data_IF_470658685771
#
_entry.id   IF_470658685771
#
_cell.length_a   1.000
_cell.length_b   1.000
_cell.length_c   1.000
_cell.angle_alpha   90.00
_cell.angle_beta   90.00
_cell.angle_gamma   90.00
#
_symmetry.space_group_name_H-M   'P 1'
#
loop_
_entity.id
_entity.type
_entity.pdbx_description
1 polymer ?
#
# COMPACT_ATOMS: atom_id res chain seq x y z
N UNK A 1 -21.58 -11.35 -6.14
CA UNK A 1 -20.49 -10.76 -5.31
C UNK A 1 -19.28 -10.52 -5.83
N UNK A 2 -18.58 -11.83 -6.63
CA UNK A 2 -17.34 -11.64 -7.03
C UNK A 2 -16.97 -10.90 -8.49
N UNK A 3 -17.90 -11.16 -9.12
CA UNK A 3 -18.17 -10.80 -10.40
C UNK A 3 -17.48 -9.30 -10.73
N UNK A 4 -18.53 -8.68 -9.61
CA UNK A 4 -18.16 -6.77 -9.26
C UNK A 4 -16.28 -6.62 -9.36
N UNK A 5 -15.86 -7.25 -8.51
CA UNK A 5 -14.57 -6.77 -7.90
C UNK A 5 -13.59 -7.55 -8.82
N UNK A 6 -14.00 -8.21 -9.23
CA UNK A 6 -12.95 -9.02 -10.56
C UNK A 6 -13.31 -7.72 -11.58
N UNK A 7 -14.27 -7.11 -12.08
CA UNK A 7 -14.28 -6.12 -12.81
C UNK A 7 -12.96 -4.54 -12.42
N UNK A 8 -13.41 -4.59 -11.30
CA UNK A 8 -12.68 -3.50 -10.60
C UNK A 8 -11.01 -3.73 -10.71
N UNK A 9 -10.68 -4.66 -9.98
CA UNK A 9 -9.58 -5.18 -10.38
C UNK A 9 -8.55 -5.09 -11.44
N UNK A 10 -9.77 -5.66 -12.43
CA UNK A 10 -9.04 -5.98 -13.63
C UNK A 10 -9.19 -4.25 -14.11
N UNK A 11 -9.89 -3.17 -13.97
CA UNK A 11 -9.94 -2.00 -14.45
C UNK A 11 -8.65 -1.44 -13.95
N UNK A 12 -8.04 -2.04 -12.38
CA UNK A 12 -6.95 -1.37 -12.54
C UNK A 12 -6.02 -1.94 -12.95
N UNK A 13 -6.01 -3.79 -13.05
CA UNK A 13 -4.91 -4.18 -14.26
C UNK A 13 -4.78 -3.66 -15.61
N UNK A 14 -5.94 -3.46 -16.03
CA UNK A 14 -5.87 -2.65 -17.74
C UNK A 14 -5.53 -0.98 -18.13
N UNK A 15 -5.95 -0.50 -16.54
CA UNK A 15 -5.09 0.85 -16.91
C UNK A 15 -3.79 0.82 -16.75
N UNK A 16 -3.11 0.24 -15.70
CA UNK A 16 -1.50 0.31 -15.09
C UNK A 16 -0.89 -0.49 -16.74
N UNK A 17 -1.36 -1.21 -16.88
CA UNK A 17 -0.63 -2.11 -18.54
C UNK A 17 -0.38 -1.27 -19.56
N UNK A 18 -2.01 -0.34 -19.97
CA UNK A 18 -1.89 0.29 -21.06
C UNK A 18 -1.20 1.96 -20.71
N UNK A 19 -0.94 2.10 -19.58
CA UNK A 19 0.09 3.46 -19.65
C UNK A 19 1.81 2.43 -19.36
N UNK A 20 1.83 1.51 -18.63
CA UNK A 20 3.04 1.50 -18.57
C UNK A 20 3.48 0.99 -20.50
N UNK A 21 2.61 0.19 -21.46
CA UNK A 21 3.21 -0.37 -22.38
C UNK A 21 3.34 1.01 -23.75
N UNK A 22 2.05 1.97 -23.44
CA UNK A 22 2.29 3.23 -23.81
C UNK A 22 3.55 4.45 -23.69
N UNK A 23 4.26 4.06 -22.36
CA UNK A 23 5.02 5.31 -21.92
C UNK A 23 6.30 4.09 -22.39
N UNK A 24 6.33 2.77 -23.00
CA UNK A 24 7.45 2.15 -22.95
C UNK A 24 8.29 1.82 -21.47
N UNK A 25 7.90 2.27 -20.80
CA UNK A 25 8.73 2.36 -19.36
C UNK A 25 7.93 1.83 -18.23
N UNK A 26 8.41 1.16 -17.27
CA UNK A 26 7.28 0.93 -16.04
C UNK A 26 7.55 -0.38 -15.77
N UNK A 27 7.08 -0.30 -14.26
CA UNK A 27 6.57 -1.74 -13.59
C UNK A 27 5.45 -2.08 -13.59
N UNK A 28 5.05 -3.09 -14.18
CA UNK A 28 3.12 -3.56 -14.46
C UNK A 28 3.07 -4.71 -13.35
N UNK A 29 4.17 -5.39 -12.99
CA UNK A 29 4.04 -6.37 -11.82
C UNK A 29 2.88 -6.36 -11.02
N UNK A 30 3.60 -5.33 -10.25
CA UNK A 30 3.10 -5.04 -8.28
C UNK A 30 1.59 -4.74 -8.86
N UNK A 31 1.11 -3.91 -9.80
CA UNK A 31 -0.07 -3.49 -10.04
C UNK A 31 -1.32 -4.43 -10.74
N UNK A 32 -0.32 -5.25 -11.79
CA UNK A 32 -1.52 -6.74 -11.90
C UNK A 32 -1.37 -7.51 -10.73
N UNK A 33 -0.44 -8.16 -9.54
CA UNK A 33 -0.58 -8.76 -8.29
C UNK A 33 -1.36 -8.12 -7.39
N UNK A 34 -1.21 -7.14 -7.22
CA UNK A 34 -2.10 -5.86 -6.09
C UNK A 34 -3.47 -6.00 -6.03
N UNK A 35 -3.76 -5.61 -7.42
CA UNK A 35 -4.93 -5.25 -8.30
C UNK A 35 -6.01 -5.81 -7.03
N UNK A 36 -6.22 -7.00 -6.88
CA UNK A 36 -7.63 -7.76 -5.55
C UNK A 36 -7.49 -7.34 -4.70
N UNK A 37 -6.09 -6.84 -3.70
CA UNK A 37 -5.82 -6.64 -2.46
C UNK A 37 -6.32 -5.29 -2.15
N UNK A 38 -5.71 -4.69 -3.51
CA UNK A 38 -6.38 -2.82 -3.41
C UNK A 38 -7.76 -2.38 -3.37
N UNK A 39 -8.57 -3.66 -4.71
CA UNK A 39 -9.67 -3.30 -4.89
C UNK A 39 -10.63 -3.39 -2.98
N UNK A 40 -10.28 -4.70 -2.91
CA UNK A 40 -11.00 -5.10 -1.49
C UNK A 40 -10.95 -4.12 -0.49
N UNK A 41 -9.33 -3.41 -0.32
CA UNK A 41 -8.71 -2.55 0.69
C UNK A 41 -10.12 -0.98 0.11
N UNK A 42 -9.65 -0.75 -0.90
CA UNK A 42 -10.07 0.95 -1.38
C UNK A 42 -12.18 0.27 -1.26
N UNK A 43 -12.54 -0.10 -1.53
CA UNK A 43 -13.98 -0.88 -1.43
C UNK A 43 -14.52 -0.49 0.06
N UNK A 44 -13.58 -1.74 0.57
CA UNK A 44 -14.84 -2.48 1.79
C UNK A 44 -13.45 -1.37 3.40
N UNK A 45 -12.67 -1.06 2.90
CA UNK A 45 -12.03 -0.61 4.48
C UNK A 45 -11.70 1.10 4.52
N UNK A 46 -11.06 1.02 3.66
CA UNK A 46 -9.92 2.67 3.74
C UNK A 46 -11.28 3.46 3.21
N UNK A 47 -10.63 4.63 4.83
CA UNK A 47 -11.73 5.72 4.70
C UNK A 47 -11.17 6.84 4.52
N UNK A 48 -11.76 7.06 3.02
CA UNK A 48 -11.25 8.11 2.46
C UNK A 48 -12.57 9.12 1.63
N UNK A 49 -11.94 10.42 1.34
CA UNK A 49 -12.88 11.46 1.15
C UNK A 49 -12.05 12.02 -0.40
N UNK A 50 -11.99 11.48 -1.34
CA UNK A 50 -11.97 12.29 -2.54
C UNK A 50 -12.29 13.82 -2.60
N UNK A 51 -13.28 14.01 -2.19
CA UNK A 51 -13.97 15.81 -2.13
C UNK A 51 -13.55 16.53 -1.17
N UNK A 52 -12.86 16.23 0.18
CA UNK A 52 -11.89 16.40 1.15
C UNK A 52 -10.61 15.67 1.27
N UNK A 53 -9.97 15.79 0.35
CA UNK A 53 -8.87 15.07 1.11
C UNK A 53 -7.58 15.49 2.28
N UNK A 54 -8.32 16.20 2.67
CA UNK A 54 -7.16 17.36 3.91
C UNK A 54 -8.42 16.85 5.07
N UNK A 55 -9.03 16.08 4.63
CA UNK A 55 -9.83 15.45 6.29
C UNK A 55 -8.85 14.72 7.18
N UNK A 56 -8.80 15.24 8.00
CA UNK A 56 -7.70 14.69 8.96
C UNK A 56 -7.88 13.43 9.77
N UNK A 57 -9.12 12.72 9.98
CA UNK A 57 -9.14 11.47 10.26
C UNK A 57 -9.45 10.50 9.05
N UNK A 58 -9.38 11.12 7.76
CA UNK A 58 -9.30 9.69 6.97
C UNK A 58 -7.93 8.78 7.17
N UNK A 59 -8.05 7.24 6.69
CA UNK A 59 -7.02 6.71 6.85
C UNK A 59 -5.92 7.19 5.47
N UNK A 60 -4.52 6.76 5.65
CA UNK A 60 -3.95 6.95 4.87
C UNK A 60 -3.22 5.52 4.71
N UNK A 61 -3.01 6.03 2.83
CA UNK A 61 -2.44 4.38 2.03
C UNK A 61 -0.91 4.94 1.66
N UNK A 62 0.00 4.03 1.88
CA UNK A 62 1.29 4.90 1.36
C UNK A 62 1.44 3.49 0.19
N UNK A 63 1.93 3.83 -0.76
CA UNK A 63 2.60 2.52 -1.65
C UNK A 63 3.65 3.05 -1.83
N UNK A 64 4.50 1.49 -0.88
CA UNK A 64 6.44 1.93 0.19
C UNK A 64 6.94 1.30 -1.54
N UNK A 65 6.52 0.46 -2.25
CA UNK A 65 7.14 -0.22 -3.19
C UNK A 65 6.44 1.03 -4.43
N UNK A 66 7.13 2.39 -4.41
CA UNK A 66 7.08 3.54 -5.34
C UNK A 66 7.13 3.14 -6.68
N UNK A 67 8.13 1.93 -7.41
CA UNK A 67 8.28 1.29 -8.61
C UNK A 67 6.23 0.73 -9.45
N UNK A 68 6.18 0.83 -8.55
CA UNK A 68 4.46 -0.29 -8.79
C UNK A 68 3.21 1.58 -8.71
N UNK A 69 4.44 2.34 -9.19
CA UNK A 69 2.95 3.64 -9.23
C UNK A 69 1.70 3.31 -9.76
N UNK A 70 1.45 3.05 -10.85
CA UNK A 70 0.16 3.10 -11.79
C UNK A 70 -0.46 1.92 -10.91
N UNK A 71 -0.56 1.60 -10.32
CA UNK A 71 -1.53 1.16 -8.51
C UNK A 71 -2.23 1.88 -8.00
N UNK A 72 -1.43 2.96 -7.81
CA UNK A 72 -2.06 4.74 -6.83
C UNK A 72 -2.73 5.03 -8.19
N UNK A 73 -1.64 5.44 -8.81
CA UNK A 73 -2.76 6.90 -10.10
C UNK A 73 -3.79 6.04 -10.65
N UNK A 74 -4.06 4.57 -11.02
CA UNK A 74 -5.72 3.75 -11.20
C UNK A 74 -6.35 4.13 -10.37
N UNK A 75 -6.10 3.68 -8.60
CA UNK A 75 -7.34 3.53 -7.78
C UNK A 75 -7.05 5.30 -7.62
N UNK A 76 -6.20 6.07 -7.44
CA UNK A 76 -6.85 7.39 -7.17
C UNK A 76 -7.60 8.38 -8.43
N UNK A 77 -7.49 7.50 -9.57
CA UNK A 77 -8.55 7.91 -11.22
C UNK A 77 -9.82 7.07 -10.48
N UNK A 78 -10.19 6.07 -10.47
CA UNK A 78 -11.28 5.14 -10.06
C UNK A 78 -11.71 5.60 -9.01
N UNK A 79 -11.28 6.32 -8.38
CA UNK A 79 -11.84 6.67 -6.60
C UNK A 79 -12.56 8.32 -6.75
N UNK A 80 -11.74 8.89 -8.31
CA UNK A 80 -12.41 10.25 -8.21
C UNK A 80 -11.34 11.53 -7.61
N UNK A 81 -10.40 11.18 -7.53
CA UNK A 81 -9.12 12.61 -7.26
C UNK A 81 -9.48 13.34 -8.05
N UNK A 82 -9.38 14.38 -7.84
CA UNK A 82 -9.32 15.57 -8.74
C UNK A 82 -7.95 15.84 -9.91
N UNK A 83 -7.28 15.34 -9.26
CA UNK A 83 -6.01 15.42 -10.10
C UNK A 83 -5.45 14.47 -10.57
N UNK A 84 -6.03 13.33 -10.71
CA UNK A 84 -6.18 12.67 -11.89
C UNK A 84 -7.20 12.14 -12.61
N UNK A 85 -7.04 12.54 -14.01
CA UNK A 85 -7.74 12.41 -15.25
C UNK A 85 -7.27 11.07 -15.83
N UNK A 86 -8.21 10.20 -16.97
CA UNK A 86 -7.38 9.60 -17.54
C UNK A 86 -6.29 10.31 -18.78
N UNK A 87 -6.41 11.01 -18.95
CA UNK A 87 -5.45 11.80 -19.78
C UNK A 87 -4.07 12.19 -18.71
N UNK A 88 -3.94 12.49 -17.84
CA UNK A 88 -2.77 11.93 -16.34
C UNK A 88 -2.53 10.51 -17.06
N UNK A 89 -2.95 9.54 -16.70
CA UNK A 89 -3.04 7.80 -16.56
C UNK A 89 -2.22 8.11 -18.55
N UNK A 90 -2.68 8.59 -19.10
CA UNK A 90 -1.83 8.38 -20.64
C UNK A 90 -0.74 8.57 -20.65
N UNK A 91 -0.47 9.78 -19.70
CA UNK A 91 1.30 10.72 -20.10
C UNK A 91 2.04 10.21 -18.72
N UNK A 92 1.87 8.68 -18.39
CA UNK A 92 2.54 8.48 -17.74
C UNK A 92 4.10 8.31 -17.62
N UNK A 93 4.87 8.58 -16.85
CA UNK A 93 6.44 8.93 -16.87
C UNK A 93 6.13 10.35 -18.14
N UNK A 94 5.62 10.96 -18.37
CA UNK A 94 6.14 12.43 -19.39
C UNK A 94 6.37 13.10 -18.46
N UNK A 95 7.49 14.43 -18.95
CA UNK A 95 7.64 15.60 -18.66
C UNK A 95 6.28 16.16 -18.09
N UNK A 96 6.24 16.65 -16.91
CA UNK A 96 5.06 17.26 -16.38
C UNK A 96 4.34 16.80 -15.67
N UNK A 97 3.93 15.24 -16.15
CA UNK A 97 2.58 14.79 -15.83
C UNK A 97 2.56 14.67 -14.41
N UNK A 98 1.33 14.13 -14.31
CA UNK A 98 0.91 14.58 -12.53
C UNK A 98 0.89 12.71 -12.18
N UNK A 99 1.41 12.06 -12.73
CA UNK A 99 1.85 10.49 -13.44
C UNK A 99 3.26 10.16 -13.20
N UNK A 100 4.05 10.59 -12.70
CA UNK A 100 5.19 10.47 -12.91
C UNK A 100 6.07 8.94 -12.24
N UNK A 101 7.36 8.50 -12.93
CA UNK A 101 8.03 7.04 -12.78
C UNK A 101 7.41 6.58 -11.06
N UNK A 102 7.46 7.30 -10.02
CA UNK A 102 7.14 7.29 -8.26
C UNK A 102 6.44 8.05 -7.88
N UNK A 103 5.52 7.81 -6.89
CA UNK A 103 4.65 8.65 -6.70
C UNK A 103 5.73 9.95 -5.90
N UNK A 104 5.45 11.43 -5.97
CA UNK A 104 5.57 12.86 -5.51
C UNK A 104 4.43 12.85 -4.75
N UNK A 105 4.58 13.42 -3.49
CA UNK A 105 3.77 14.20 -2.61
C UNK A 105 3.28 15.33 -3.54
N UNK A 106 1.98 15.34 -3.65
CA UNK A 106 1.28 16.33 -4.24
C UNK A 106 0.07 16.70 -3.09
N UNK A 107 0.13 18.20 -2.36
CA UNK A 107 -0.89 18.43 -1.54
C UNK A 107 -2.51 18.54 -2.25
N UNK A 108 -3.32 17.26 -1.09
CA UNK A 108 -4.66 17.67 -1.60
C UNK A 108 -4.57 16.12 -2.68
N UNK A 109 -3.82 15.57 -3.12
CA UNK A 109 -3.97 14.52 -4.34
C UNK A 109 -4.60 13.17 -3.71
N UNK A 110 -4.61 13.08 -2.39
CA UNK A 110 -4.40 10.89 -2.01
C UNK A 110 -3.43 10.47 -1.98
N UNK A 111 -1.94 11.22 -2.42
CA UNK A 111 -0.48 11.21 -2.48
C UNK A 111 0.27 11.24 -0.89
N UNK A 112 0.24 10.59 0.15
CA UNK A 112 0.48 10.73 0.74
C UNK A 112 2.02 11.20 1.61
N UNK A 113 3.06 10.52 0.53
CA UNK A 113 4.37 10.71 0.88
C UNK A 113 5.14 10.17 -0.58
N UNK A 114 6.30 11.14 -0.76
CA UNK A 114 7.15 10.71 -1.80
C UNK A 114 7.17 9.12 -1.58
N UNK A 115 7.87 8.01 -2.14
CA UNK A 115 8.28 7.21 -2.86
C UNK A 115 9.04 6.74 -3.65
N UNK A 116 9.74 5.62 -4.21
CA UNK A 116 10.78 5.38 -4.88
C UNK A 116 12.07 4.50 -4.54
N UNK A 117 12.56 5.19 -3.93
CA UNK A 117 13.56 4.54 -2.71
C UNK A 117 13.05 3.62 -1.74
N UNK A 118 13.39 2.11 -2.25
CA UNK A 118 12.64 1.20 -1.22
C UNK A 118 13.13 1.26 0.16
N UNK A 119 12.20 1.12 0.85
CA UNK A 119 11.79 0.50 2.70
C UNK A 119 11.44 2.48 2.87
N UNK A 120 11.43 3.45 2.17
CA UNK A 120 10.74 4.98 2.84
C UNK A 120 9.84 5.13 2.96
N UNK A 121 8.96 4.41 2.09
CA UNK A 121 7.52 4.47 2.25
C UNK A 121 7.27 4.04 3.72
N UNK A 122 7.67 2.76 3.97
CA UNK A 122 7.60 1.86 5.07
C UNK A 122 7.97 2.52 6.00
N UNK A 123 9.23 2.63 6.15
CA UNK A 123 9.42 4.26 7.71
C UNK A 123 8.51 5.55 7.46
N UNK A 124 7.91 6.08 6.61
CA UNK A 124 7.18 6.92 7.04
C UNK A 124 6.01 6.76 7.14
N UNK A 125 5.77 5.24 7.07
CA UNK A 125 3.56 4.98 7.53
C UNK A 125 4.32 4.64 8.86
N UNK A 126 5.38 4.46 9.35
CA UNK A 126 5.63 4.07 11.02
C UNK A 126 5.57 5.27 11.75
N UNK A 127 6.18 6.65 11.21
CA UNK A 127 5.73 7.94 11.28
C UNK A 127 4.57 8.46 11.14
N UNK A 128 4.05 8.05 10.37
CA UNK A 128 2.10 8.85 10.31
C UNK A 128 1.25 7.79 11.31
N UNK A 129 1.88 6.40 11.52
CA UNK A 129 1.00 6.01 12.48
C UNK A 129 1.41 6.10 14.11
N UNK A 130 2.80 6.48 14.22
CA UNK A 130 3.27 7.23 15.72
C UNK A 130 2.28 8.74 15.78
N UNK A 131 2.61 9.46 14.76
CA UNK A 131 1.10 10.50 14.87
C UNK A 131 0.32 10.19 15.33
N UNK A 132 -0.81 9.57 14.68
CA UNK A 132 -1.92 8.66 14.67
C UNK A 132 -2.34 8.87 16.31
N UNK A 133 -1.11 7.58 16.85
CA UNK A 133 -1.59 7.16 18.22
C UNK A 133 -0.90 8.48 19.20
N UNK A 134 -0.24 9.58 19.08
CA UNK A 134 -0.11 11.12 19.55
C UNK A 134 -1.39 11.64 19.68
N UNK A 135 -1.91 11.72 18.15
CA UNK A 135 -2.76 12.66 18.58
C UNK A 135 -4.32 12.34 19.13
N UNK A 136 -4.55 10.58 18.93
CA UNK A 136 -5.65 9.92 19.59
C UNK A 136 -5.50 9.72 20.96
N UNK A 137 -4.07 9.71 21.27
CA UNK A 137 -3.89 9.86 22.82
C UNK A 137 -4.41 11.28 23.66
N UNK A 138 -4.43 12.38 22.83
CA UNK A 138 -4.34 13.93 22.93
C UNK A 138 -6.04 14.21 22.64
N UNK A 139 -6.22 13.92 21.61
CA UNK A 139 -8.06 14.14 21.47
C UNK A 139 -8.89 13.37 21.45
N UNK A 140 -8.28 11.67 21.82
CA UNK A 140 -9.94 10.82 22.08
C UNK A 140 -9.87 10.42 20.60
N UNK A 141 -9.70 9.07 20.94
CA UNK A 141 -10.71 8.23 19.71
C UNK A 141 -12.33 8.06 18.92
N UNK A 142 -12.69 9.33 19.57
CA UNK A 142 -13.85 9.61 18.71
C UNK A 142 -13.29 10.39 17.70
N UNK A 143 -12.44 11.27 17.83
CA UNK A 143 -12.07 12.08 16.98
C UNK A 143 -10.65 11.80 16.11
N UNK A 144 -9.96 11.36 16.28
CA UNK A 144 -8.56 10.34 15.82
C UNK A 144 -8.75 8.79 15.84
N UNK A 145 -8.62 8.25 15.43
CA UNK A 145 -8.75 6.94 14.80
C UNK A 145 -8.54 6.46 13.37
N UNK A 146 -7.76 7.05 12.75
CA UNK A 146 -7.67 6.65 11.06
C UNK A 146 -6.69 5.50 11.66
N UNK A 147 -6.49 4.99 9.78
CA UNK A 147 -5.75 3.78 10.06
C UNK A 147 -4.60 4.06 8.79
N UNK A 148 -2.95 3.44 8.77
CA UNK A 148 -2.34 3.69 8.38
C UNK A 148 -2.03 1.84 7.30
N UNK A 149 -2.43 2.29 5.73
CA UNK A 149 -2.10 0.88 5.26
C UNK A 149 -1.07 1.35 4.08
N UNK A 150 -0.17 -0.06 3.58
CA UNK A 150 1.04 0.48 3.19
C UNK A 150 1.14 -1.03 2.17
N UNK A 151 1.24 -0.93 0.41
CA UNK A 151 1.72 -1.94 0.00
C UNK A 151 3.16 -1.66 -0.03
N UNK A 152 4.03 -3.15 0.65
CA UNK A 152 5.34 -3.32 0.38
C UNK A 152 5.99 -4.50 -0.20
N UNK A 153 7.14 -4.52 -1.14
CA UNK A 153 7.48 -5.44 -2.24
C UNK A 153 8.64 -5.98 -1.02
N UNK A 154 9.54 -7.31 -2.02
CA UNK A 154 10.25 -7.88 -1.25
C UNK A 154 11.31 -7.27 -0.69
N UNK A 155 12.15 -6.47 -2.24
CA UNK A 155 12.81 -4.95 -2.07
C UNK A 155 12.52 -4.45 -0.88
N UNK A 156 11.27 -3.86 -0.61
CA UNK A 156 11.30 -2.62 0.71
C UNK A 156 11.70 -3.70 1.89
N UNK A 157 11.28 -4.59 1.94
CA UNK A 157 11.26 -5.79 3.24
C UNK A 157 12.64 -5.88 3.72
N UNK A 158 13.86 -6.17 2.61
CA UNK A 158 15.42 -5.89 2.47
C UNK A 158 15.75 -4.67 3.24
N UNK A 159 15.32 -3.87 2.58
CA UNK A 159 16.46 -2.70 3.35
C UNK A 159 16.22 -2.63 4.42
N UNK A 160 17.45 -1.82 5.27
CA UNK A 160 18.39 -1.91 6.50
C UNK A 160 16.92 -0.90 7.58
N UNK A 161 16.66 -0.10 6.61
CA UNK A 161 15.74 0.81 7.33
C UNK A 161 14.47 0.08 7.40
N UNK A 162 13.50 -0.94 6.79
CA UNK A 162 12.22 -1.45 6.92
C UNK A 162 12.70 -2.11 8.52
N UNK A 163 13.88 -2.82 8.56
CA UNK A 163 14.13 -3.78 9.90
C UNK A 163 13.74 -2.97 10.81
N UNK A 164 14.53 -1.34 10.61
CA UNK A 164 14.51 -0.40 12.22
C UNK A 164 13.11 -0.11 12.25
N UNK A 165 12.51 -0.02 10.98
CA UNK A 165 11.07 0.84 11.23
C UNK A 165 10.04 -0.26 11.72
N UNK A 166 10.36 -1.17 11.57
CA UNK A 166 9.10 -2.30 11.46
C UNK A 166 9.36 -3.17 13.04
N UNK A 167 10.92 -2.88 13.49
CA UNK A 167 11.00 -3.11 14.73
C UNK A 167 10.80 -2.34 15.88
N UNK A 168 10.72 -1.38 15.44
CA UNK A 168 9.77 0.06 16.44
C UNK A 168 8.72 0.55 16.80
N UNK A 169 8.34 -0.51 15.06
CA UNK A 169 6.50 -0.41 15.34
C UNK A 169 5.99 -1.28 16.35
N UNK A 170 6.40 -2.30 15.90
CA UNK A 170 6.10 -3.50 16.85
C UNK A 170 6.68 -3.08 18.47
N UNK A 171 7.47 -2.55 18.88
CA UNK A 171 7.72 -2.04 20.11
C UNK A 171 6.78 -1.20 20.64
N UNK A 172 6.58 -0.23 19.71
CA UNK A 172 5.61 1.01 20.38
C UNK A 172 3.97 0.30 19.75
N UNK A 173 3.47 -0.78 19.46
CA UNK A 173 2.24 -1.65 19.54
C UNK A 173 1.72 -0.84 18.72
N UNK A 174 1.70 -0.57 17.68
CA UNK A 174 1.26 0.58 16.68
C UNK A 174 0.04 -0.39 15.83
N UNK A 175 -0.90 -0.55 16.62
CA UNK A 175 -2.29 -1.45 15.88
C UNK A 175 -2.91 -0.56 14.83
N UNK A 176 -2.90 0.32 14.76
CA UNK A 176 -3.56 0.73 13.61
C UNK A 176 -2.42 1.18 11.96
N UNK A 177 -1.65 0.38 12.24
CA UNK A 177 -0.51 0.26 10.74
C UNK A 177 -0.84 -1.25 10.45
N UNK A 178 -1.54 -1.41 9.28
CA UNK A 178 -0.93 -2.48 8.58
C UNK A 178 -0.40 -2.48 6.97
N UNK A 179 0.54 -3.68 7.10
CA UNK A 179 1.26 -3.76 6.02
C UNK A 179 0.76 -5.21 4.73
N UNK A 180 0.57 -4.61 3.48
CA UNK A 180 0.52 -5.77 2.76
C UNK A 180 1.60 -5.93 2.00
N UNK A 181 2.35 -7.26 2.13
CA UNK A 181 3.37 -7.51 1.33
C UNK A 181 3.00 -8.28 0.27
N UNK A 182 3.50 -8.07 -0.97
CA UNK A 182 3.52 -8.58 -2.42
C UNK A 182 4.27 -9.91 -2.36
N UNK A 183 4.14 -10.74 -1.86
CA UNK A 183 4.68 -12.06 -1.86
C UNK A 183 4.56 -12.59 -2.83
N UNK A 184 5.36 -11.95 -3.82
CA UNK A 184 5.09 -13.12 -5.78
C UNK A 184 6.40 -13.36 -6.13
N UNK A 185 7.70 -13.53 -4.74
CA UNK A 185 8.87 -14.31 -4.90
C UNK A 185 9.98 -14.11 -6.23
N UNK A 186 9.68 -12.57 -6.67
CA UNK A 186 10.76 -12.23 -7.51
C UNK A 186 10.67 -10.80 -6.90
N UNK A 187 12.18 -10.29 -7.41
CA UNK A 187 12.85 -9.39 -7.64
C UNK A 187 13.72 -8.78 -8.12
N UNK A 188 13.80 -7.79 -9.43
CA UNK A 188 13.98 -7.43 -10.80
C UNK A 188 13.36 -8.61 -11.94
N UNK A 189 14.54 -9.44 -11.25
CA UNK A 189 14.59 -10.02 -12.97
C UNK A 189 14.86 -11.56 -12.73
N UNK A 190 15.15 -11.96 -11.33
CA UNK A 190 15.34 -13.15 -11.03
C UNK A 190 14.23 -13.28 -9.42
N UNK A 191 14.75 -14.70 -9.06
CA UNK A 191 13.90 -15.32 -7.55
C UNK A 191 14.58 -14.34 -6.54
N UNK A 192 13.60 -13.72 -5.44
CA UNK A 192 14.04 -13.70 -4.17
C UNK A 192 15.09 -14.35 -3.15
N UNK A 193 15.33 -16.01 -3.72
CA UNK A 193 16.06 -16.78 -3.34
C UNK A 193 17.61 -16.72 -3.74
N UNK A 194 18.31 -15.36 -5.02
CA UNK A 194 19.03 -15.21 -4.82
C UNK A 194 19.95 -13.99 -4.50
N UNK A 195 18.74 -13.18 -3.52
CA UNK A 195 19.42 -12.31 -2.66
C UNK A 195 18.84 -12.29 -1.34
N UNK A 196 18.15 -13.10 -0.86
CA UNK A 196 17.42 -13.47 0.40
C UNK A 196 16.63 -14.73 1.05
N UNK A 197 17.37 -14.87 2.26
CA UNK A 197 16.28 -16.60 2.65
C UNK A 197 15.84 -16.08 3.82
N UNK A 198 15.82 -14.69 4.42
CA UNK A 198 14.92 -14.88 5.35
C UNK A 198 13.14 -15.73 5.73
N UNK A 199 13.17 -16.06 6.82
CA UNK A 199 11.82 -16.48 7.21
C UNK A 199 10.38 -15.44 7.87
N UNK A 200 10.28 -14.38 6.89
CA UNK A 200 9.67 -13.47 7.34
C UNK A 200 8.01 -13.53 8.13
N UNK A 201 7.58 -15.12 8.17
CA UNK A 201 6.83 -15.07 9.67
C UNK A 201 7.69 -14.88 10.75
N UNK A 202 8.70 -15.58 10.81
CA UNK A 202 9.55 -15.73 12.22
C UNK A 202 9.88 -13.94 12.33
N UNK A 203 10.34 -13.30 11.42
CA UNK A 203 10.92 -11.94 11.52
C UNK A 203 10.12 -11.23 11.97
N UNK A 204 8.49 -11.16 11.30
CA UNK A 204 7.86 -9.90 11.84
C UNK A 204 7.18 -10.75 13.32
N UNK A 205 7.32 -11.70 13.66
CA UNK A 205 7.08 -12.73 15.23
C UNK A 205 7.72 -11.86 16.19
N UNK A 206 9.22 -12.05 15.80
CA UNK A 206 10.52 -11.25 16.49
C UNK A 206 10.01 -9.91 16.88
N UNK A 207 9.72 -9.25 16.02
CA UNK A 207 9.49 -7.90 16.20
C UNK A 207 8.20 -7.42 17.12
N UNK A 208 7.42 -8.66 17.22
CA UNK A 208 6.05 -8.24 18.03
C UNK A 208 5.15 -7.85 16.84
N UNK A 209 4.90 -8.28 15.79
CA UNK A 209 3.59 -8.24 14.85
C UNK A 209 2.96 -9.48 14.79
N UNK A 210 2.00 -9.21 14.20
CA UNK A 210 0.93 -10.56 13.91
C UNK A 210 1.45 -10.50 12.32
N UNK A 211 0.81 -11.83 11.95
CA UNK A 211 1.63 -11.86 10.37
C UNK A 211 0.46 -13.08 10.11
N UNK A 212 -0.10 -12.96 8.85
CA UNK A 212 -1.26 -13.53 8.58
C UNK A 212 -0.86 -13.66 7.10
N UNK A 213 -1.14 -14.79 6.57
CA UNK A 213 -0.72 -15.27 4.99
C UNK A 213 -1.79 -15.34 4.13
N UNK A 214 -2.13 -14.68 3.05
CA UNK A 214 -3.09 -14.89 2.38
C UNK A 214 -2.49 -15.18 0.43
N UNK A 215 -4.02 -16.34 -0.27
CA UNK A 215 -4.09 -15.77 -1.16
C UNK A 215 -4.34 -14.65 -1.50
N UNK A 216 -3.43 -13.73 -2.32
CA UNK A 216 -3.76 -12.44 -3.07
C UNK A 216 -4.64 -12.12 -3.88
N UNK A 217 -5.10 -13.25 -4.50
CA UNK A 217 -6.39 -12.88 -5.65
C UNK A 217 -7.94 -13.13 -5.11
N UNK A 218 -7.90 -13.95 -3.69
CA UNK A 218 -8.97 -14.44 -3.46
C UNK A 218 -9.43 -13.26 -2.44
N UNK A 219 -10.52 -12.54 -2.96
CA UNK A 219 -11.03 -11.36 -2.18
C UNK A 219 -12.01 -11.52 -0.72
N UNK A 220 -11.71 -12.93 -0.58
CA UNK A 220 -12.70 -13.56 0.87
C UNK A 220 -12.08 -13.61 1.69
N UNK A 221 -10.41 -14.17 1.05
CA UNK A 221 -9.32 -14.21 2.55
C UNK A 221 -8.99 -13.45 2.69
N UNK A 222 -8.68 -11.92 1.70
CA UNK A 222 -8.16 -10.60 1.73
C UNK A 222 -9.28 -10.02 2.34
N UNK A 223 -10.31 -10.13 2.52
CA UNK A 223 -11.40 -9.17 3.62
C UNK A 223 -11.47 -9.73 4.97
N UNK A 224 -11.69 -10.89 5.01
CA UNK A 224 -11.14 -11.72 6.33
C UNK A 224 -9.81 -11.03 6.87
N UNK A 225 -9.09 -11.32 6.10
CA UNK A 225 -7.57 -11.00 6.87
C UNK A 225 -7.71 -9.66 7.30
N UNK A 226 -7.92 -8.54 6.54
CA UNK A 226 -7.85 -6.80 7.07
C UNK A 226 -9.04 -6.79 7.93
N UNK A 227 -10.26 -7.74 8.36
CA UNK A 227 -10.75 -7.48 9.09
C UNK A 227 -10.50 -8.25 10.73
N UNK A 228 -9.75 -9.36 10.30
CA UNK A 228 -8.89 -9.84 11.38
C UNK A 228 -7.10 -8.59 12.15
N UNK A 229 -7.23 -8.50 11.20
CA UNK A 229 -6.12 -7.31 11.72
C UNK A 229 -6.40 -5.48 12.04
N UNK A 230 -7.70 -5.77 12.09
CA UNK A 230 -8.50 -4.79 12.50
C UNK A 230 -8.74 -4.92 13.58
N UNK A 231 -8.74 -5.92 14.60
CA UNK A 231 -8.92 -6.35 15.59
C UNK A 231 -8.03 -6.78 16.51
N UNK A 232 -6.79 -6.40 16.09
CA UNK A 232 -5.43 -6.36 16.52
C UNK A 232 -4.90 -5.32 17.71
N UNK A 233 -4.31 -6.04 18.62
CA UNK A 233 -3.41 -4.93 19.67
C UNK A 233 -2.29 -4.51 19.23
N UNK A 234 -1.63 -5.38 17.92
CA UNK A 234 -0.21 -4.74 17.52
C UNK A 234 -0.69 -4.45 15.83
N UNK A 235 0.74 -3.78 15.22
CA UNK A 235 0.69 -3.89 14.03
C UNK A 235 0.97 -5.07 13.15
N UNK A 236 -0.42 -5.16 11.75
CA UNK A 236 -0.26 -6.38 11.00
C UNK A 236 0.45 -6.66 9.71
N UNK A 237 1.12 -7.52 9.63
CA UNK A 237 1.55 -7.75 8.05
C UNK A 237 1.00 -8.97 7.39
N UNK A 238 0.02 -8.76 6.24
CA UNK A 238 -0.67 -9.71 5.59
C UNK A 238 0.43 -9.91 4.47
N UNK A 239 0.90 -11.25 4.55
CA UNK A 239 1.40 -11.61 3.50
C UNK A 239 0.18 -11.96 2.18
N UNK A 240 0.46 -11.06 1.13
CA UNK A 240 -0.37 -11.79 -0.13
C UNK A 240 0.06 -12.43 -1.25
N UNK A 241 -0.01 -13.31 -1.14
CA UNK A 241 1.03 -14.83 -2.24
C UNK A 241 -0.23 -14.30 -3.54
N UNK A 242 0.75 -13.36 -4.61
CA UNK A 242 0.26 -13.27 -6.20
C UNK A 242 1.00 -13.68 -7.23
#
# INVERSE_FOLDING_TARGET
>A
MNTKLNELANAIRFLSVDAVQKAKSGHPGMPMGMADVATVLFKYHLRFNPKNPSWINRDRFILSAGHGSMLLYALLYLTGYKNFSIDDLKNFRQLKSNCPGHPEYIKNSGIETTTGPLGQGLGNSVGLAIGEEIFRKKFGSSVINHKTYVIASDGDLMEGLSHEAMSLAGHLKLKNLMVFFDNNKISIDGPTSLSVSDKYKERFKSYGWNFIEINGHNHGQINNAIKKANRSDKPTVISCKT
#
